data_IF_714232337302
#
_entry.id   IF_714232337302
#
_cell.length_a   1.000
_cell.length_b   1.000
_cell.length_c   1.000
_cell.angle_alpha   90.00
_cell.angle_beta   90.00
_cell.angle_gamma   90.00
#
_symmetry.space_group_name_H-M   'P 1'
#
loop_
_entity.id
_entity.type
_entity.pdbx_description
1 polymer ?
#
# COMPACT_ATOMS: atom_id res chain seq x y z
N UNK A 1 -1.29 10.69 12.15
CA UNK A 1 -0.71 9.60 13.09
C UNK A 1 -1.54 8.05 12.39
N UNK A 2 -0.74 6.88 12.43
CA UNK A 2 -1.72 5.46 12.30
C UNK A 2 -2.57 5.45 13.52
N UNK A 3 -3.81 5.08 12.83
CA UNK A 3 -4.56 4.61 14.25
C UNK A 3 -4.80 2.68 14.58
N UNK A 4 -4.16 3.02 15.70
CA UNK A 4 -3.49 1.53 16.54
C UNK A 4 -4.78 0.71 17.25
N UNK A 5 -5.08 -0.42 16.73
CA UNK A 5 -6.27 -1.11 17.49
C UNK A 5 -5.34 -1.42 18.95
N UNK A 6 -5.75 -1.01 20.35
CA UNK A 6 -5.21 -1.49 21.56
C UNK A 6 -5.32 -2.80 21.56
N UNK A 7 -6.01 -3.86 21.01
CA UNK A 7 -6.84 -5.29 21.44
C UNK A 7 -6.77 -5.44 19.68
N UNK A 8 -7.10 -6.79 19.80
CA UNK A 8 -7.32 -7.22 18.48
C UNK A 8 -9.11 -7.16 18.15
N UNK A 9 -9.17 -6.75 17.00
CA UNK A 9 -10.64 -6.52 16.56
C UNK A 9 -11.68 -7.60 16.75
N UNK A 10 -12.50 -7.49 16.76
CA UNK A 10 -14.00 -8.37 17.21
C UNK A 10 -13.93 -9.21 15.68
N UNK A 11 -13.99 -10.80 16.12
CA UNK A 11 -14.27 -11.40 14.75
C UNK A 11 -14.93 -11.09 14.10
N UNK A 12 -16.16 -10.46 13.78
CA UNK A 12 -16.66 -9.34 12.36
C UNK A 12 -16.25 -8.30 11.75
N UNK A 13 -14.85 -7.69 12.65
CA UNK A 13 -14.35 -6.89 12.11
C UNK A 13 -13.04 -7.46 11.52
N UNK A 14 -12.43 -9.03 11.73
CA UNK A 14 -11.10 -8.89 11.25
C UNK A 14 -11.44 -9.88 9.75
N UNK A 15 -11.51 -8.81 9.31
CA UNK A 15 -11.23 -8.67 7.63
C UNK A 15 -9.38 -9.17 7.68
N UNK A 16 -9.84 -9.96 6.26
CA UNK A 16 -8.57 -10.29 5.91
C UNK A 16 -8.26 -9.06 4.69
N UNK A 17 -7.00 -8.78 4.63
CA UNK A 17 -6.67 -7.79 2.88
C UNK A 17 -5.43 -7.98 2.66
N UNK A 18 -5.63 -8.58 1.02
CA UNK A 18 -4.66 -8.93 0.00
C UNK A 18 -4.22 -7.52 -0.45
N UNK A 19 -3.18 -6.82 -0.63
CA UNK A 19 -2.68 -5.99 -1.42
C UNK A 19 -1.75 -6.71 -2.55
N UNK A 20 -2.16 -6.56 -3.67
CA UNK A 20 -1.30 -6.45 -4.82
C UNK A 20 0.00 -5.53 -5.05
N UNK A 21 0.51 -6.47 -5.96
CA UNK A 21 1.49 -5.47 -6.63
C UNK A 21 0.98 -4.30 -7.50
N UNK A 22 1.51 -3.19 -6.91
CA UNK A 22 1.44 -1.78 -8.05
C UNK A 22 1.74 -1.83 -9.00
N UNK A 23 0.80 -1.49 -10.04
CA UNK A 23 1.37 -1.01 -11.38
C UNK A 23 1.96 0.61 -11.48
N UNK A 24 2.57 0.67 -12.13
CA UNK A 24 3.22 1.92 -12.50
C UNK A 24 2.69 2.45 -13.99
N UNK A 25 2.29 3.81 -14.03
CA UNK A 25 1.95 4.40 -15.36
C UNK A 25 2.63 5.38 -15.61
N UNK A 26 4.02 5.94 -14.44
CA UNK A 26 5.21 6.86 -14.94
C UNK A 26 6.14 6.60 -15.72
N UNK A 27 5.23 7.44 -16.94
CA UNK A 27 6.02 7.72 -18.06
C UNK A 27 7.21 8.57 -17.90
N UNK A 28 8.84 8.35 -18.47
CA UNK A 28 9.54 9.27 -18.25
C UNK A 28 10.02 9.58 -19.54
N UNK A 29 8.59 10.43 -20.08
CA UNK A 29 9.25 11.13 -21.35
C UNK A 29 10.31 12.09 -21.76
N UNK A 30 11.28 12.55 -21.20
CA UNK A 30 12.19 13.41 -21.04
C UNK A 30 13.45 12.09 -21.32
N UNK A 31 13.71 10.98 -21.08
CA UNK A 31 14.60 10.04 -20.70
C UNK A 31 14.49 9.60 -22.51
N UNK A 32 15.46 10.37 -23.09
CA UNK A 32 16.04 9.77 -24.62
C UNK A 32 16.91 9.14 -25.00
N UNK A 33 17.49 8.62 -23.95
CA UNK A 33 18.53 7.54 -23.90
C UNK A 33 18.19 6.45 -23.45
N UNK A 34 18.83 5.23 -24.24
CA UNK A 34 18.42 3.83 -24.00
C UNK A 34 19.08 3.37 -22.66
N UNK A 35 19.86 3.94 -22.61
CA UNK A 35 20.51 3.82 -20.74
C UNK A 35 19.72 4.05 -19.74
N UNK A 36 19.07 5.41 -19.84
CA UNK A 36 18.17 6.02 -19.15
C UNK A 36 16.65 5.33 -18.93
N UNK A 37 16.85 5.23 -19.90
CA UNK A 37 15.28 4.16 -19.94
C UNK A 37 15.17 3.13 -19.17
N UNK A 38 16.07 1.71 -19.90
CA UNK A 38 16.67 0.89 -19.01
C UNK A 38 16.57 1.13 -17.29
N UNK A 39 17.28 1.84 -16.80
CA UNK A 39 17.64 2.15 -15.44
C UNK A 39 15.99 2.93 -14.79
N UNK A 40 15.48 3.23 -15.88
CA UNK A 40 14.16 4.03 -15.09
C UNK A 40 12.94 2.68 -14.84
N UNK A 41 12.92 1.54 -15.82
CA UNK A 41 12.00 0.61 -15.79
C UNK A 41 12.58 -0.31 -14.55
N UNK A 42 13.79 -0.70 -14.14
CA UNK A 42 14.20 -1.41 -13.36
C UNK A 42 13.54 -0.79 -11.92
N UNK A 43 13.91 0.61 -11.83
CA UNK A 43 13.63 0.84 -10.46
C UNK A 43 12.32 0.81 -10.56
N UNK A 44 11.24 1.21 -11.34
CA UNK A 44 9.55 1.23 -11.57
C UNK A 44 9.25 -0.39 -10.96
N UNK A 45 10.17 -1.18 -11.33
CA UNK A 45 9.80 -2.78 -10.94
C UNK A 45 9.94 -3.13 -9.86
N UNK A 46 10.98 -2.44 -9.21
CA UNK A 46 11.39 -2.67 -7.73
C UNK A 46 9.94 -2.05 -7.00
N UNK A 47 9.62 -0.55 -6.80
CA UNK A 47 9.29 -0.54 -6.49
C UNK A 47 7.58 -0.64 -6.58
N UNK A 48 7.28 -1.25 -7.55
CA UNK A 48 5.59 -1.78 -7.79
C UNK A 48 5.90 -3.30 -6.81
N UNK A 49 6.87 -3.71 -6.66
CA UNK A 49 7.21 -4.86 -5.66
C UNK A 49 6.87 -4.88 -4.15
N UNK A 50 7.88 -3.49 -3.71
CA UNK A 50 8.59 -2.94 -2.25
C UNK A 50 7.31 -1.68 -1.78
N UNK A 51 6.58 -1.04 -2.76
CA UNK A 51 5.69 -0.30 -1.83
C UNK A 51 4.38 -1.10 -1.66
N UNK A 52 3.89 -2.11 -1.95
CA UNK A 52 2.91 -2.84 -1.48
C UNK A 52 3.72 -3.30 -0.25
N UNK A 53 4.43 -3.54 -0.47
CA UNK A 53 4.85 -4.51 1.53
C UNK A 53 4.93 -3.74 2.57
N UNK A 54 5.87 -2.14 2.60
CA UNK A 54 5.22 -1.06 2.45
C UNK A 54 3.99 -0.77 3.53
N UNK A 55 2.99 -1.00 2.50
CA UNK A 55 1.81 -0.58 3.26
C UNK A 55 1.05 -1.97 3.94
N UNK A 56 1.55 -2.92 3.39
CA UNK A 56 1.41 -4.07 4.15
C UNK A 56 1.96 -4.12 5.62
N UNK A 57 3.20 -3.73 5.91
CA UNK A 57 3.63 -3.97 7.11
C UNK A 57 2.83 -2.50 7.86
N UNK A 58 2.67 -1.34 7.55
CA UNK A 58 1.38 -0.56 8.02
C UNK A 58 0.04 -1.06 8.60
N UNK A 59 -0.58 -1.78 7.58
CA UNK A 59 -1.77 -2.38 8.32
C UNK A 59 -1.20 -3.52 8.82
N UNK A 60 -0.63 -4.35 8.82
CA UNK A 60 -0.24 -5.25 10.22
C UNK A 60 -0.03 -4.85 11.49
N UNK A 61 1.21 -3.20 11.00
CA UNK A 61 1.41 -2.62 12.80
C UNK A 61 0.18 -2.21 13.06
N UNK A 62 -0.93 -1.71 12.41
CA UNK A 62 -1.99 -0.93 13.15
C UNK A 62 -3.14 -2.46 14.20
N UNK A 63 -2.82 -3.22 13.88
CA UNK A 63 -3.74 -4.35 14.75
C UNK A 63 -4.64 -4.31 14.43
N UNK A 64 -5.72 -3.74 12.70
CA UNK A 64 -6.81 -3.52 12.91
C UNK A 64 -7.52 -4.69 12.05
N UNK A 65 -6.75 -5.49 11.66
CA UNK A 65 -6.89 -6.50 10.27
C UNK A 65 -6.55 -8.00 10.79
N UNK A 66 -7.70 -9.02 9.78
CA UNK A 66 -7.17 -10.38 10.46
C UNK A 66 -5.52 -10.34 9.03
N UNK A 67 -5.89 -11.67 8.51
CA UNK A 67 -4.30 -11.94 8.20
C UNK A 67 -4.22 -10.52 7.07
N UNK A 68 -3.08 -10.00 6.42
CA UNK A 68 -2.69 -9.26 5.75
C UNK A 68 -1.49 -9.80 4.81
N UNK A 69 -1.88 -10.14 3.55
CA UNK A 69 -0.82 -10.49 2.60
C UNK A 69 -0.37 -9.71 1.30
N UNK A 70 0.54 -9.61 0.71
CA UNK A 70 0.78 -9.29 -0.44
C UNK A 70 1.19 -10.16 -1.48
N UNK A 71 0.47 -10.35 -2.20
CA UNK A 71 -0.05 -11.20 -3.49
C UNK A 71 0.08 -10.24 -5.24
N UNK A 72 0.95 -10.94 -5.95
CA UNK A 72 0.98 -10.79 -7.59
C UNK A 72 -0.25 -10.49 -7.60
N UNK A 73 -1.24 -11.61 -7.63
CA UNK A 73 -3.21 -11.45 -8.54
C UNK A 73 -4.15 -11.26 -7.30
N UNK A 74 -5.44 -11.02 -7.37
CA UNK A 74 -6.32 -11.09 -6.91
C UNK A 74 -6.46 -12.50 -6.28
N UNK A 75 -7.25 -12.72 -5.14
CA UNK A 75 -7.52 -14.17 -5.08
C UNK A 75 -8.49 -14.24 -4.08
N UNK A 76 -9.71 -14.59 -4.42
CA UNK A 76 -11.10 -14.25 -3.83
C UNK A 76 -11.76 -14.95 -2.39
N UNK A 77 -10.37 -15.52 -1.65
CA UNK A 77 -10.37 -16.05 -0.23
C UNK A 77 -10.03 -14.78 0.09
N UNK A 78 -9.51 -13.85 -0.05
CA UNK A 78 -9.23 -12.43 0.58
C UNK A 78 -10.50 -11.72 0.82
N UNK A 79 -11.18 -11.11 1.98
CA UNK A 79 -12.14 -10.28 2.08
C UNK A 79 -11.86 -8.71 1.24
N UNK A 80 -10.89 -8.07 1.24
CA UNK A 80 -10.54 -6.83 0.61
C UNK A 80 -9.24 -6.99 0.10
N UNK A 81 -9.41 -5.91 -0.69
CA UNK A 81 -8.25 -6.21 -1.75
C UNK A 81 -7.85 -5.08 -2.22
N UNK A 82 -6.52 -4.55 -1.84
CA UNK A 82 -6.08 -3.12 -2.25
C UNK A 82 -5.37 -3.13 -3.25
N UNK A 83 -5.78 -2.05 -4.37
CA UNK A 83 -5.07 -2.06 -6.00
C UNK A 83 -4.10 -0.52 -5.81
N UNK A 84 -3.04 -0.66 -5.89
CA UNK A 84 -2.13 0.40 -6.53
C UNK A 84 -1.72 1.07 -7.53
N UNK A 85 -1.74 2.02 -8.27
CA UNK A 85 -0.93 2.43 -9.10
C UNK A 85 0.34 3.51 -8.89
N UNK A 86 1.24 3.50 -9.53
CA UNK A 86 2.18 4.16 -8.71
C UNK A 86 2.21 5.70 -10.34
N UNK A 87 1.65 6.78 -9.64
CA UNK A 87 1.45 8.02 -10.77
C UNK A 87 2.62 8.43 -10.84
N UNK A 88 3.44 8.48 -9.73
CA UNK A 88 4.83 9.30 -9.60
C UNK A 88 5.73 9.34 -8.38
N UNK A 89 6.92 8.65 -8.78
CA UNK A 89 7.95 8.22 -7.61
C UNK A 89 9.27 8.92 -8.29
N UNK A 90 9.88 9.73 -7.51
CA UNK A 90 11.50 10.13 -7.87
C UNK A 90 12.40 10.47 -6.29
N UNK A 91 11.79 9.70 -5.22
CA UNK A 91 12.50 9.53 -3.85
C UNK A 91 12.36 10.98 -3.35
N UNK A 92 11.94 11.84 -3.99
CA UNK A 92 11.17 12.89 -3.11
C UNK A 92 9.81 13.77 -3.27
N UNK A 93 9.24 12.67 -3.94
CA UNK A 93 7.81 13.09 -4.37
C UNK A 93 7.40 11.54 -4.48
N UNK A 94 5.91 11.45 -4.10
CA UNK A 94 5.51 9.98 -4.66
C UNK A 94 3.85 10.14 -4.55
N UNK A 95 3.22 9.69 -5.53
CA UNK A 95 1.80 9.90 -5.77
C UNK A 95 1.24 8.58 -6.21
N UNK A 96 0.11 7.88 -5.27
CA UNK A 96 -0.35 7.13 -5.48
C UNK A 96 -1.46 7.44 -5.98
N UNK A 97 -2.48 5.94 -7.11
CA UNK A 97 -3.61 6.00 -7.01
C UNK A 97 -4.47 4.77 -6.05
N UNK A 98 -5.17 4.41 -5.31
CA UNK A 98 -5.46 2.99 -4.49
C UNK A 98 -7.05 3.21 -4.65
N UNK A 99 -7.29 2.08 -4.75
CA UNK A 99 -8.61 1.60 -4.96
C UNK A 99 -8.68 0.47 -3.74
N UNK A 100 -9.59 0.40 -3.36
CA UNK A 100 -9.74 -0.45 -2.25
C UNK A 100 -11.08 -1.35 -2.95
N UNK A 101 -11.24 -2.46 -2.66
CA UNK A 101 -12.60 -3.31 -2.83
C UNK A 101 -12.86 -4.38 -2.35
N UNK A 102 -14.02 -4.79 -1.77
CA UNK A 102 -13.91 -6.12 -1.45
C UNK A 102 -14.85 -7.07 -2.00
N UNK A 103 -14.18 -8.64 -1.14
CA UNK A 103 -15.43 -9.83 -2.28
C UNK A 103 -16.79 -9.99 -2.88
N UNK A 104 -17.30 -8.95 -2.48
CA UNK A 104 -18.77 -8.42 -3.35
C UNK A 104 -18.76 -7.55 -4.25
N UNK A 105 -17.70 -6.99 -4.17
CA UNK A 105 -17.35 -6.12 -5.81
C UNK A 105 -17.87 -5.05 -5.39
N UNK A 106 -17.64 -4.38 -4.34
CA UNK A 106 -18.18 -2.86 -3.58
C UNK A 106 -16.88 -2.29 -3.43
N UNK A 107 -16.88 -1.48 -4.55
CA UNK A 107 -15.58 -0.53 -4.71
C UNK A 107 -15.64 0.81 -3.22
N UNK A 108 -14.43 0.60 -2.09
CA UNK A 108 -15.00 1.27 -1.16
C UNK A 108 -14.32 2.43 -1.05
N UNK A 109 -13.15 2.55 -1.70
CA UNK A 109 -12.85 3.84 -2.44
C UNK A 109 -12.01 3.68 -3.53
N UNK A 110 -11.67 5.10 -4.18
CA UNK A 110 -10.57 5.07 -5.00
C UNK A 110 -9.87 6.34 -4.95
N UNK A 111 -8.89 6.45 -4.42
CA UNK A 111 -8.10 8.16 -3.99
C UNK A 111 -6.63 8.12 -4.41
N UNK A 112 -6.62 9.46 -4.72
CA UNK A 112 -5.22 9.56 -4.95
C UNK A 112 -4.32 10.59 -3.63
N UNK A 113 -3.31 10.00 -3.78
CA UNK A 113 -2.59 10.23 -2.28
C UNK A 113 -1.11 10.35 -3.29
N UNK A 114 -0.53 12.10 -2.33
CA UNK A 114 0.58 12.55 -2.58
C UNK A 114 1.28 13.00 -1.49
N UNK A 115 2.54 12.78 -1.17
CA UNK A 115 3.55 12.92 -0.18
C UNK A 115 5.16 13.56 -1.40
N UNK A 116 5.56 14.05 -0.11
CA UNK A 116 6.83 15.42 -0.67
C UNK A 116 7.87 14.96 0.71
N UNK A 117 9.28 14.22 0.30
CA UNK A 117 10.17 14.42 1.59
C UNK A 117 10.99 15.17 0.80
N UNK A 118 11.79 15.60 1.83
CA UNK A 118 13.29 16.53 1.77
C UNK A 118 14.33 15.70 2.23
N UNK A 119 15.49 16.37 1.37
CA UNK A 119 16.66 15.85 1.85
C UNK A 119 16.77 14.87 3.31
N UNK A 120 16.30 15.98 3.85
CA UNK A 120 16.67 15.86 5.73
C UNK A 120 15.29 14.89 5.99
N UNK A 121 14.40 14.40 5.18
CA UNK A 121 13.76 13.71 5.64
C UNK A 121 14.25 12.11 5.56
N UNK A 122 15.20 11.86 4.64
CA UNK A 122 16.06 10.57 4.65
C UNK A 122 16.89 10.22 5.91
N UNK A 123 17.47 9.03 6.52
CA UNK A 123 18.29 9.17 7.41
C UNK A 123 19.82 9.31 6.91
N UNK A 124 21.12 10.59 7.43
CA UNK A 124 21.90 10.20 7.18
C UNK A 124 22.87 9.07 6.57
N UNK A 125 22.46 8.07 7.50
CA UNK A 125 23.09 6.74 6.74
C UNK A 125 22.50 6.28 5.30
N UNK A 126 21.65 6.38 4.88
CA UNK A 126 20.52 6.29 3.88
C UNK A 126 20.81 7.39 3.07
N UNK A 127 21.41 8.58 2.77
CA UNK A 127 21.95 9.66 2.34
C UNK A 127 23.30 9.37 1.35
N UNK A 128 23.81 9.02 2.05
CA UNK A 128 25.52 8.47 1.83
C UNK A 128 25.23 7.07 1.21
N UNK A 129 24.22 6.06 1.35
CA UNK A 129 24.40 4.36 0.66
C UNK A 129 23.29 4.40 -0.37
N UNK A 130 22.92 5.21 -0.79
CA UNK A 130 21.26 5.80 -1.16
C UNK A 130 21.58 4.86 -2.51
N UNK A 131 21.14 3.73 -3.23
CA UNK A 131 21.13 2.99 -3.83
C UNK A 131 22.30 2.05 -4.04
N UNK A 132 23.09 1.55 -3.07
CA UNK A 132 24.06 0.71 -3.16
C UNK A 132 23.56 -0.04 -2.02
N UNK A 133 22.21 0.04 -0.69
CA UNK A 133 22.25 -0.76 0.20
C UNK A 133 20.65 -0.52 0.65
N UNK A 134 19.83 -1.58 0.76
CA UNK A 134 18.81 -1.43 1.40
C UNK A 134 18.48 -1.78 2.68
N UNK A 135 18.35 -1.51 4.24
CA UNK A 135 18.98 -1.82 5.23
C UNK A 135 17.69 -1.75 5.91
N UNK A 136 16.69 -2.97 5.76
CA UNK A 136 15.36 -3.01 6.51
C UNK A 136 15.44 -2.82 7.72
N UNK A 137 16.13 -3.00 8.50
CA UNK A 137 16.71 -2.77 9.94
C UNK A 137 16.29 -1.20 10.54
N UNK A 138 17.37 -0.66 9.80
CA UNK A 138 17.36 0.82 9.94
C UNK A 138 16.70 1.84 9.03
N UNK A 139 15.92 1.49 7.63
CA UNK A 139 15.40 2.55 7.09
C UNK A 139 13.74 3.18 7.46
N UNK A 140 14.20 4.30 7.82
CA UNK A 140 13.02 4.64 7.78
C UNK A 140 12.05 5.27 6.18
N UNK A 141 11.27 4.95 6.25
CA UNK A 141 10.47 5.29 4.51
C UNK A 141 9.96 6.72 4.88
N UNK A 142 10.20 8.08 4.33
CA UNK A 142 10.22 9.39 3.99
C UNK A 142 8.78 9.71 3.80
N UNK A 143 8.32 8.84 2.95
CA UNK A 143 6.02 8.57 3.04
C UNK A 143 5.92 8.06 3.97
N UNK A 144 5.99 7.88 4.72
CA UNK A 144 5.63 6.93 6.02
C UNK A 144 4.00 7.69 6.41
N UNK A 145 4.02 8.82 6.13
CA UNK A 145 2.61 9.60 6.34
C UNK A 145 1.51 9.46 5.04
N UNK A 146 1.97 8.85 4.45
CA UNK A 146 1.12 8.68 2.86
C UNK A 146 0.42 7.08 2.97
N UNK A 147 1.47 6.48 3.67
CA UNK A 147 0.96 4.96 4.30
C UNK A 147 -0.13 4.91 5.33
N UNK A 148 -0.06 5.54 6.77
CA UNK A 148 -0.52 5.47 7.56
C UNK A 148 -1.93 6.10 6.97
N UNK A 149 -2.09 7.56 5.89
CA UNK A 149 -3.68 8.18 5.38
C UNK A 149 -3.70 7.11 4.70
N UNK A 150 -3.47 5.87 4.43
CA UNK A 150 -4.05 4.85 3.54
C UNK A 150 -4.78 4.17 3.72
N UNK A 151 -4.14 3.22 5.37
CA UNK A 151 -4.36 2.35 6.27
C UNK A 151 -5.43 2.85 7.21
N UNK A 152 -5.78 4.41 7.41
CA UNK A 152 -6.28 5.23 8.15
C UNK A 152 -7.96 5.11 7.64
N UNK A 153 -7.77 5.81 6.16
CA UNK A 153 -8.44 5.49 5.10
C UNK A 153 -9.48 4.17 4.85
N UNK A 154 -8.48 3.30 4.82
CA UNK A 154 -9.64 1.42 4.87
C UNK A 154 -10.12 1.52 6.09
N UNK A 155 -9.36 1.64 7.08
CA UNK A 155 -10.26 1.45 8.64
C UNK A 155 -11.80 2.29 8.73
N UNK A 156 -11.74 3.75 8.18
CA UNK A 156 -12.61 4.69 8.53
C UNK A 156 -13.86 3.71 7.67
N UNK A 157 -13.57 3.43 6.36
CA UNK A 157 -14.66 2.75 5.35
C UNK A 157 -14.84 1.33 6.12
N UNK A 158 -14.38 0.63 6.90
CA UNK A 158 -14.62 -0.76 7.15
C UNK A 158 -15.63 -0.10 8.53
N UNK A 159 -15.15 0.73 9.31
CA UNK A 159 -16.11 1.19 10.33
C UNK A 159 -17.44 1.55 9.79
N UNK A 160 -17.83 2.86 8.78
CA UNK A 160 -19.05 2.90 8.31
C UNK A 160 -19.85 1.96 7.81
N UNK A 161 -19.20 0.48 8.07
CA UNK A 161 -20.05 -0.27 7.00
C UNK A 161 -21.02 -0.58 8.18
N UNK A 162 -21.84 -1.57 7.83
CA UNK A 162 -22.83 -1.94 9.09
C UNK A 162 -22.62 -3.29 9.25
N UNK A 163 -23.03 -3.76 10.77
CA UNK A 163 -22.43 -5.86 10.55
C UNK A 163 -23.07 -6.28 9.56
N UNK A 164 -24.23 -6.36 8.90
CA UNK A 164 -24.73 -6.85 8.07
C UNK A 164 -23.88 -7.26 6.25
N UNK A 165 -23.36 -5.86 6.29
CA UNK A 165 -22.53 -5.70 5.13
C UNK A 165 -20.73 -6.37 5.21
N UNK A 166 -20.37 -6.09 6.60
CA UNK A 166 -19.55 -6.60 6.82
C UNK A 166 -19.26 -8.27 6.71
N UNK A 167 -20.63 -8.90 7.28
CA UNK A 167 -20.96 -10.49 7.14
C UNK A 167 -21.43 -10.63 5.76
N UNK A 168 -21.51 -10.21 5.07
CA UNK A 168 -21.93 -10.65 3.75
C UNK A 168 -20.89 -10.61 3.08
N UNK A 169 -19.68 -9.84 3.22
CA UNK A 169 -18.02 -10.08 2.63
C UNK A 169 -17.32 -11.07 2.85
N UNK A 170 -17.77 -11.61 4.10
CA UNK A 170 -16.50 -12.62 4.87
C UNK A 170 -17.79 -13.87 4.53
N UNK A 171 -19.25 -14.05 4.13
CA UNK A 171 -19.85 -15.38 3.08
C UNK A 171 -19.22 -15.34 1.73
N UNK A 172 -19.33 -14.19 1.20
CA UNK A 172 -18.48 -14.10 -0.09
C UNK A 172 -17.51 -14.82 0.15
N UNK A 173 -16.14 -14.70 0.95
CA UNK A 173 -15.21 -14.94 1.05
C UNK A 173 -15.36 -16.27 0.75
N UNK A 174 -16.06 -17.25 2.14
CA UNK A 174 -16.14 -18.41 2.76
C UNK A 174 -16.75 -19.56 1.19
N UNK A 175 -17.57 -18.83 0.14
CA UNK A 175 -17.91 -19.72 -0.43
C UNK A 175 -16.97 -19.94 -1.77
N UNK A 176 -15.96 -18.82 -2.28
CA UNK A 176 -14.65 -18.52 -3.01
C UNK A 176 -13.76 -20.01 -2.76
#
# INVERSE_FOLDING_TARGET
ALVIAQSAPKRSQQLSINVQNFTSTEKNVEETSKFGQWVFEEITQKETRFLPHLLSNVLETSNNWGAVRVLPDSDPTFDITVNGEIIRSNGLWLELRVQVTDSTHRVWFENYYTDQATISDYPSSTRFTLGNRFDGANYEDPFTDLYFQIANDILQTRDLLTQPERNEITQVTQLS
#
